data_IF_143843104799
#
_entry.id   IF_143843104799
#
_cell.length_a   1.000
_cell.length_b   1.000
_cell.length_c   1.000
_cell.angle_alpha   90.00
_cell.angle_beta   90.00
_cell.angle_gamma   90.00
#
_symmetry.space_group_name_H-M   'P 1'
#
loop_
_entity.id
_entity.type
_entity.pdbx_description
1 polymer ?
#
# COMPACT_ATOMS: atom_id res chain seq x y z
N UNK A 1 -86.55 11.49 -5.64
CA UNK A 1 -84.87 11.45 -5.13
C UNK A 1 -84.18 11.05 -6.01
N UNK A 2 -83.37 11.68 -6.97
CA UNK A 2 -82.86 11.15 -7.82
C UNK A 2 -81.15 10.77 -7.48
N UNK A 3 -80.72 10.06 -7.14
CA UNK A 3 -78.94 9.96 -7.04
C UNK A 3 -78.14 9.81 -8.45
N UNK A 4 -77.31 11.58 -7.66
CA UNK A 4 -76.40 11.29 -9.39
C UNK A 4 -74.87 10.61 -8.44
N UNK A 5 -74.97 9.49 -9.72
CA UNK A 5 -73.67 8.55 -8.78
C UNK A 5 -72.62 9.38 -10.13
N UNK A 6 -71.36 9.85 -9.68
CA UNK A 6 -70.08 10.15 -10.86
C UNK A 6 -70.15 9.41 -11.73
N UNK A 7 -69.97 9.67 -12.33
CA UNK A 7 -69.15 8.58 -13.79
C UNK A 7 -67.69 8.86 -13.60
N UNK A 8 -66.77 7.42 -13.27
CA UNK A 8 -66.03 7.49 -13.41
C UNK A 8 -65.35 7.55 -14.97
N UNK A 9 -64.61 8.54 -15.27
CA UNK A 9 -63.55 8.50 -16.42
C UNK A 9 -62.50 7.48 -15.95
N UNK A 10 -62.64 6.71 -16.70
CA UNK A 10 -61.76 5.88 -17.24
C UNK A 10 -60.85 6.60 -18.43
N UNK A 11 -59.80 7.16 -18.10
CA UNK A 11 -58.82 7.42 -18.81
C UNK A 11 -58.22 6.46 -19.79
N UNK A 12 -59.09 6.22 -20.91
CA UNK A 12 -58.53 5.36 -21.57
C UNK A 12 -57.86 5.75 -22.57
N UNK A 13 -56.08 5.02 -22.07
CA UNK A 13 -54.94 5.89 -22.69
C UNK A 13 -55.01 5.01 -24.03
N UNK A 14 -55.07 6.63 -24.85
CA UNK A 14 -55.21 6.20 -26.58
C UNK A 14 -53.87 5.84 -26.72
N UNK A 15 -53.61 4.09 -27.16
CA UNK A 15 -52.64 3.84 -28.25
C UNK A 15 -52.30 4.49 -29.33
N UNK A 16 -53.21 5.31 -29.78
CA UNK A 16 -52.91 6.54 -30.99
C UNK A 16 -52.42 7.48 -30.59
N UNK A 17 -52.41 8.15 -29.79
CA UNK A 17 -51.67 8.97 -29.07
C UNK A 17 -50.44 8.96 -28.76
N UNK A 18 -49.77 7.53 -28.03
CA UNK A 18 -48.59 7.22 -27.86
C UNK A 18 -48.34 6.76 -28.56
N UNK A 19 -48.58 5.95 -30.08
CA UNK A 19 -48.29 6.31 -31.32
C UNK A 19 -47.63 7.53 -31.35
N UNK A 20 -48.60 8.36 -31.65
CA UNK A 20 -47.62 9.57 -32.35
C UNK A 20 -47.18 10.29 -31.68
N UNK A 21 -47.35 9.98 -30.15
CA UNK A 21 -45.96 10.87 -29.33
C UNK A 21 -44.50 10.25 -29.24
N UNK A 22 -44.50 8.56 -29.25
CA UNK A 22 -43.22 8.08 -29.86
C UNK A 22 -42.36 8.56 -31.45
N UNK A 23 -43.79 8.61 -32.09
CA UNK A 23 -43.50 8.53 -33.37
C UNK A 23 -42.36 10.29 -33.50
N UNK A 24 -43.64 11.42 -33.07
CA UNK A 24 -42.62 12.88 -32.95
C UNK A 24 -41.90 13.37 -32.01
N UNK A 25 -41.16 12.43 -31.21
CA UNK A 25 -40.14 12.04 -29.85
C UNK A 25 -39.11 11.57 -31.35
N UNK A 26 -39.39 10.65 -31.93
CA UNK A 26 -38.17 9.74 -33.12
C UNK A 26 -37.99 10.83 -34.03
N UNK A 27 -38.71 11.56 -34.49
CA UNK A 27 -38.45 12.46 -35.33
C UNK A 27 -37.85 13.47 -34.71
N UNK A 28 -38.37 14.35 -33.70
CA UNK A 28 -37.51 15.12 -32.72
C UNK A 28 -35.61 14.37 -32.49
N UNK A 29 -35.63 13.44 -32.14
CA UNK A 29 -34.51 12.57 -32.15
C UNK A 29 -33.59 12.51 -33.64
N UNK A 30 -34.08 12.51 -34.38
CA UNK A 30 -33.56 12.58 -36.29
C UNK A 30 -33.10 13.98 -36.27
N UNK A 31 -34.39 14.47 -36.43
CA UNK A 31 -33.37 15.99 -36.38
C UNK A 31 -32.70 16.92 -35.82
N UNK A 32 -32.53 16.07 -34.57
CA UNK A 32 -31.42 16.74 -33.43
C UNK A 32 -30.38 16.11 -33.85
N UNK A 33 -30.07 15.01 -34.44
CA UNK A 33 -29.09 13.96 -34.64
C UNK A 33 -28.62 14.37 -36.17
N UNK A 34 -29.10 15.19 -36.83
CA UNK A 34 -29.17 15.51 -38.18
C UNK A 34 -28.62 16.60 -38.07
N UNK A 35 -29.03 17.61 -37.10
CA UNK A 35 -28.37 19.13 -36.92
C UNK A 35 -26.99 18.93 -36.47
N UNK A 36 -26.40 18.09 -35.10
CA UNK A 36 -24.74 17.63 -34.82
C UNK A 36 -24.39 17.54 -36.07
N UNK A 37 -24.91 16.12 -37.04
CA UNK A 37 -23.86 15.82 -37.93
C UNK A 37 -23.35 17.20 -39.05
N UNK A 38 -24.79 17.75 -39.31
CA UNK A 38 -24.38 19.17 -40.25
C UNK A 38 -23.40 19.73 -39.49
N UNK A 39 -23.84 20.24 -38.23
CA UNK A 39 -22.46 21.14 -37.53
C UNK A 39 -21.01 20.07 -37.78
N UNK A 40 -20.51 18.80 -37.57
CA UNK A 40 -19.72 18.54 -37.78
C UNK A 40 -19.16 18.29 -38.99
N UNK A 41 -20.03 18.44 -40.47
CA UNK A 41 -19.44 18.52 -41.57
C UNK A 41 -19.27 20.05 -41.70
N UNK A 42 -20.03 20.90 -41.69
CA UNK A 42 -19.67 22.79 -41.72
C UNK A 42 -18.54 22.96 -41.18
N UNK A 43 -17.91 22.78 -39.83
CA UNK A 43 -16.78 23.11 -39.03
C UNK A 43 -15.47 22.16 -39.39
N UNK A 44 -16.28 20.73 -40.51
CA UNK A 44 -14.51 19.95 -40.37
C UNK A 44 -13.66 20.55 -40.57
N UNK A 45 -13.15 21.63 -41.15
CA UNK A 45 -11.75 21.98 -41.34
C UNK A 45 -10.87 22.48 -40.04
N UNK A 46 -12.03 23.33 -39.30
CA UNK A 46 -12.04 23.85 -37.87
C UNK A 46 -11.62 22.68 -37.04
N UNK A 47 -12.25 21.42 -36.84
CA UNK A 47 -12.47 20.82 -36.02
C UNK A 47 -11.27 19.56 -36.17
N UNK A 48 -10.99 19.15 -37.52
CA UNK A 48 -9.65 18.57 -37.86
C UNK A 48 -7.80 19.47 -37.27
N UNK A 49 -8.48 20.94 -37.54
CA UNK A 49 -7.10 21.94 -37.19
C UNK A 49 -6.89 21.79 -35.72
N UNK A 50 -8.21 21.67 -34.79
CA UNK A 50 -7.95 21.65 -33.52
C UNK A 50 -7.24 20.28 -32.93
N UNK A 51 -8.11 19.24 -33.46
CA UNK A 51 -7.75 17.61 -33.54
C UNK A 51 -5.96 17.90 -33.80
N UNK A 52 -5.67 18.18 -35.00
CA UNK A 52 -4.17 18.42 -35.04
C UNK A 52 -2.94 18.67 -33.86
N UNK A 53 -3.61 20.40 -33.27
CA UNK A 53 -3.36 21.15 -33.20
C UNK A 53 -2.99 19.88 -31.26
N UNK A 54 -4.22 19.80 -30.82
CA UNK A 54 -4.29 19.20 -29.44
C UNK A 54 -3.40 17.95 -29.83
N UNK A 55 -3.20 17.10 -30.72
CA UNK A 55 -2.32 16.18 -30.82
C UNK A 55 -0.87 16.52 -30.47
N UNK A 56 -0.24 17.60 -31.36
CA UNK A 56 0.68 17.80 -31.13
C UNK A 56 1.59 18.56 -30.39
N UNK A 57 0.24 19.63 -29.18
CA UNK A 57 -0.10 20.02 -28.32
C UNK A 57 0.14 18.64 -27.04
N UNK A 58 -0.32 17.60 -27.18
CA UNK A 58 -0.43 16.72 -26.25
C UNK A 58 0.99 15.94 -26.42
N UNK A 59 1.46 15.61 -27.76
CA UNK A 59 2.57 14.48 -27.66
C UNK A 59 3.75 15.64 -27.08
N UNK A 60 4.10 17.23 -26.92
CA UNK A 60 5.07 17.55 -26.38
C UNK A 60 4.89 17.82 -24.98
N UNK A 61 3.49 17.82 -24.32
CA UNK A 61 3.34 17.75 -22.85
C UNK A 61 3.99 16.57 -22.09
N UNK A 62 3.87 15.11 -22.91
CA UNK A 62 3.79 14.01 -22.81
C UNK A 62 5.08 13.42 -22.91
N UNK A 63 5.90 14.44 -23.66
CA UNK A 63 7.36 14.21 -23.64
C UNK A 63 7.66 14.90 -22.88
N UNK A 64 7.44 16.38 -22.44
CA UNK A 64 8.13 16.61 -21.10
C UNK A 64 7.84 16.74 -19.78
N UNK A 65 6.59 16.26 -19.40
CA UNK A 65 6.22 16.46 -18.29
C UNK A 65 5.93 14.59 -17.83
N UNK A 66 7.80 14.28 -17.37
CA UNK A 66 7.95 12.84 -17.46
C UNK A 66 6.92 12.93 -15.47
N UNK A 67 7.17 11.58 -15.03
CA UNK A 67 7.05 10.95 -13.33
C UNK A 67 7.43 9.69 -13.00
N UNK A 68 8.51 9.82 -12.01
CA UNK A 68 9.19 8.85 -11.45
C UNK A 68 8.43 7.85 -10.33
N UNK A 69 8.18 6.98 -10.34
CA UNK A 69 8.41 6.03 -8.80
C UNK A 69 9.32 5.14 -8.23
N UNK A 70 9.22 5.58 -7.39
CA UNK A 70 10.23 4.77 -6.02
C UNK A 70 9.71 4.26 -5.36
N UNK A 71 9.99 2.92 -4.88
CA UNK A 71 9.34 2.23 -4.24
C UNK A 71 10.34 1.91 -2.91
N UNK A 72 10.08 1.75 -2.04
CA UNK A 72 10.81 1.50 -0.62
C UNK A 72 10.55 0.36 0.01
N UNK A 73 10.93 -1.25 0.09
CA UNK A 73 10.21 -1.67 1.64
C UNK A 73 10.94 -1.46 2.64
N UNK A 74 10.16 -1.28 3.37
CA UNK A 74 10.55 -1.56 5.08
C UNK A 74 9.71 -1.69 5.88
N UNK A 75 11.33 -2.41 7.25
CA UNK A 75 10.40 -3.23 8.13
C UNK A 75 10.66 -2.38 9.33
N UNK A 76 9.20 -1.98 10.30
CA UNK A 76 9.73 -0.84 11.52
C UNK A 76 9.89 -2.27 12.39
N UNK A 77 11.25 -2.12 13.20
CA UNK A 77 10.77 -2.75 14.28
C UNK A 77 11.09 -1.86 15.64
N UNK A 78 10.96 -2.80 16.88
CA UNK A 78 10.57 -2.08 18.43
C UNK A 78 9.23 -1.43 18.39
N UNK A 79 8.27 -2.02 17.53
CA UNK A 79 6.94 -0.73 17.41
C UNK A 79 6.74 0.39 16.99
N UNK A 80 7.77 0.41 16.03
CA UNK A 80 8.28 1.72 15.48
C UNK A 80 6.98 1.86 14.29
N UNK A 81 6.36 1.56 14.21
CA UNK A 81 5.38 1.39 13.00
C UNK A 81 4.41 2.80 13.17
N UNK A 82 4.00 3.12 14.36
CA UNK A 82 3.56 4.72 14.21
C UNK A 82 4.33 5.99 14.36
N UNK A 83 5.60 5.42 14.59
CA UNK A 83 6.44 6.44 14.94
C UNK A 83 6.61 7.00 12.79
N UNK A 84 6.93 5.39 12.39
CA UNK A 84 7.40 5.46 11.30
C UNK A 84 5.85 6.47 9.93
N UNK A 85 4.46 6.32 10.60
CA UNK A 85 3.80 6.77 9.90
C UNK A 85 3.56 8.59 10.30
N UNK A 86 3.93 8.60 11.50
CA UNK A 86 3.86 10.10 12.02
C UNK A 86 5.05 10.91 11.11
N UNK A 87 6.23 9.82 10.80
CA UNK A 87 6.96 10.94 10.42
C UNK A 87 7.31 11.00 8.63
N UNK A 88 6.43 9.49 8.37
CA UNK A 88 5.79 10.18 6.77
C UNK A 88 4.93 11.27 6.36
N UNK A 89 3.98 10.96 7.39
CA UNK A 89 2.78 12.04 6.97
C UNK A 89 3.57 13.85 7.48
N UNK A 90 4.43 13.95 8.18
CA UNK A 90 5.07 15.05 8.54
C UNK A 90 5.80 15.63 6.98
N UNK A 91 6.82 14.42 6.22
CA UNK A 91 7.20 14.57 5.11
C UNK A 91 6.28 15.15 3.93
N UNK A 92 5.06 14.36 3.96
CA UNK A 92 3.97 14.57 2.82
C UNK A 92 3.52 16.31 3.28
N UNK A 93 3.19 16.40 4.16
CA UNK A 93 2.79 17.50 4.35
C UNK A 93 4.17 18.56 4.03
N UNK A 94 4.81 18.34 4.24
CA UNK A 94 6.26 19.71 4.40
C UNK A 94 6.56 19.55 2.50
N UNK A 95 6.20 18.62 1.81
CA UNK A 95 6.65 18.28 0.30
C UNK A 95 5.59 18.97 0.24
N UNK A 96 3.71 19.60 0.51
CA UNK A 96 2.55 20.02 -0.35
C UNK A 96 2.97 21.29 -0.15
N UNK A 97 3.19 21.88 1.66
CA UNK A 97 3.74 23.15 1.63
C UNK A 97 4.97 23.56 0.78
N UNK A 98 5.84 22.81 0.14
CA UNK A 98 7.12 23.31 -0.33
C UNK A 98 8.15 23.88 0.41
N UNK A 99 8.42 22.93 1.61
CA UNK A 99 9.30 23.44 2.82
C UNK A 99 10.67 23.14 2.47
N UNK A 100 11.17 23.76 1.63
CA UNK A 100 12.67 23.26 1.02
C UNK A 100 13.88 23.26 2.37
N UNK A 101 13.37 24.25 3.33
CA UNK A 101 14.50 23.94 4.42
C UNK A 101 14.53 22.66 4.73
N UNK A 102 13.30 22.93 5.58
CA UNK A 102 12.78 21.26 6.38
C UNK A 102 13.46 20.12 5.36
N UNK A 103 13.41 20.13 4.13
CA UNK A 103 13.41 19.10 3.24
C UNK A 103 14.74 18.69 3.24
N UNK A 104 15.88 19.88 2.42
CA UNK A 104 17.09 19.80 2.79
C UNK A 104 17.80 19.66 4.22
N UNK A 105 16.99 19.86 5.41
CA UNK A 105 17.75 19.94 6.89
C UNK A 105 17.73 17.99 6.79
N UNK A 106 16.77 17.42 6.52
CA UNK A 106 16.97 16.06 6.33
C UNK A 106 17.72 15.70 5.14
N UNK A 107 18.15 16.11 4.54
CA UNK A 107 19.05 15.49 3.45
C UNK A 107 19.05 15.44 2.22
N UNK A 108 17.62 15.57 1.68
CA UNK A 108 17.14 15.78 0.10
C UNK A 108 17.33 16.90 -0.20
N UNK A 109 18.56 16.41 -1.20
CA UNK A 109 19.15 17.33 -2.30
C UNK A 109 18.23 18.71 -2.99
N UNK A 110 17.13 17.49 -3.60
CA UNK A 110 16.58 18.40 -4.31
C UNK A 110 15.01 18.02 -3.66
N UNK A 111 14.23 18.73 -3.24
CA UNK A 111 12.82 18.38 -2.80
C UNK A 111 11.76 18.81 -3.41
N UNK A 112 12.29 20.34 -4.71
CA UNK A 112 11.36 20.85 -5.37
C UNK A 112 10.82 19.50 -6.48
N UNK A 113 11.80 18.30 -7.16
CA UNK A 113 11.43 17.26 -7.72
C UNK A 113 10.49 16.20 -7.05
N UNK A 114 10.70 16.11 -5.87
CA UNK A 114 9.57 15.28 -4.97
C UNK A 114 8.23 15.87 -5.15
N UNK A 115 7.07 14.94 -5.83
CA UNK A 115 5.63 15.34 -5.69
C UNK A 115 4.93 14.96 -4.63
N UNK A 116 5.58 13.27 -3.94
CA UNK A 116 4.51 12.56 -3.40
C UNK A 116 5.05 11.84 -2.81
N UNK A 117 5.01 11.62 -1.47
CA UNK A 117 5.59 10.40 -0.46
C UNK A 117 4.41 9.64 0.24
N UNK A 118 4.22 8.37 0.19
CA UNK A 118 2.91 7.97 1.03
C UNK A 118 3.59 6.71 1.42
N UNK A 119 2.94 6.26 2.25
CA UNK A 119 3.19 4.82 3.01
C UNK A 119 2.03 4.07 3.26
N UNK A 120 1.93 2.97 2.62
CA UNK A 120 1.20 1.96 2.28
C UNK A 120 2.04 0.49 2.68
N UNK A 121 0.76 -0.49 4.01
CA UNK A 121 1.45 -1.98 4.20
C UNK A 121 1.05 -2.93 3.03
N UNK A 122 1.96 -3.63 3.36
CA UNK A 122 2.47 -4.85 2.35
C UNK A 122 1.25 -6.06 3.05
N UNK A 123 0.13 -5.92 2.32
CA UNK A 123 -0.86 -6.79 3.44
C UNK A 123 -0.37 -8.28 2.93
N UNK A 124 -0.11 -9.04 3.67
CA UNK A 124 -0.04 -10.15 4.10
C UNK A 124 -0.95 -11.16 5.32
N UNK A 125 -2.19 -11.51 4.66
CA UNK A 125 -3.25 -12.18 5.26
C UNK A 125 -2.49 -13.32 6.32
N UNK A 126 -1.99 -14.32 6.05
CA UNK A 126 -1.07 -15.16 6.38
C UNK A 126 -0.72 -15.21 7.39
N UNK A 127 0.27 -14.03 7.14
CA UNK A 127 1.42 -13.55 7.99
C UNK A 127 0.68 -13.05 9.03
N UNK A 128 -0.60 -11.87 8.82
CA UNK A 128 -0.81 -11.91 9.80
C UNK A 128 -1.81 -12.19 10.96
N UNK A 129 -2.09 -13.25 10.19
CA UNK A 129 -3.16 -14.34 10.89
C UNK A 129 -2.23 -15.49 11.68
N UNK A 130 -0.84 -15.75 11.01
CA UNK A 130 0.23 -16.62 12.06
C UNK A 130 0.68 -15.75 12.94
N UNK A 131 1.36 -14.13 12.74
CA UNK A 131 2.39 -13.81 13.52
C UNK A 131 1.84 -13.72 15.38
N UNK A 132 0.78 -14.18 15.44
CA UNK A 132 0.35 -14.01 16.81
C UNK A 132 0.73 -15.31 17.16
N UNK A 133 1.14 -16.24 16.55
CA UNK A 133 1.74 -17.35 16.95
C UNK A 133 3.60 -17.80 17.19
N UNK A 134 3.73 -16.96 16.62
CA UNK A 134 5.41 -16.83 16.77
C UNK A 134 6.52 -16.27 17.91
N UNK A 135 5.39 -15.11 18.53
CA UNK A 135 5.78 -14.15 19.54
C UNK A 135 5.76 -14.69 20.82
N UNK A 136 5.02 -15.70 20.65
CA UNK A 136 4.93 -16.09 21.96
C UNK A 136 6.26 -17.51 22.29
N UNK A 137 7.26 -17.95 20.99
CA UNK A 137 8.12 -19.23 21.79
C UNK A 137 9.68 -18.75 22.88
N UNK A 138 9.37 -17.57 23.23
CA UNK A 138 9.87 -17.05 24.88
C UNK A 138 8.73 -17.37 25.73
N UNK A 139 7.58 -17.58 25.46
CA UNK A 139 6.77 -17.80 26.56
C UNK A 139 6.90 -19.35 27.05
N UNK A 140 6.96 -19.44 27.42
CA UNK A 140 6.89 -21.52 28.34
C UNK A 140 5.43 -21.82 28.21
N UNK A 141 4.63 -21.62 27.76
CA UNK A 141 3.18 -21.97 27.71
C UNK A 141 3.01 -23.31 26.58
N UNK A 142 3.94 -23.87 27.08
CA UNK A 142 2.88 -25.91 26.54
C UNK A 142 1.02 -25.01 27.14
N UNK A 143 0.58 -24.86 26.56
CA UNK A 143 -0.81 -24.39 26.03
C UNK A 143 -1.62 -24.57 25.44
N UNK A 144 -2.09 -25.09 25.10
CA UNK A 144 -3.21 -25.72 23.71
C UNK A 144 -2.82 -25.17 22.55
N UNK A 145 -2.71 -25.84 21.31
CA UNK A 145 -2.62 -25.56 20.57
C UNK A 145 -4.18 -25.34 19.71
N UNK A 146 -5.74 -25.83 20.22
CA UNK A 146 -6.37 -25.17 20.05
C UNK A 146 -7.30 -24.28 20.38
N UNK A 147 -6.84 -23.27 21.33
CA UNK A 147 -7.11 -22.23 21.68
C UNK A 147 -6.85 -20.76 20.77
N UNK A 148 -5.51 -20.66 20.19
CA UNK A 148 -5.30 -20.15 19.07
C UNK A 148 -5.89 -20.41 17.89
N UNK A 149 -5.94 -21.38 17.18
CA UNK A 149 -6.79 -21.93 15.54
C UNK A 149 -8.04 -21.28 15.85
N UNK A 150 -9.00 -21.08 17.65
CA UNK A 150 -10.41 -20.87 17.32
C UNK A 150 -9.88 -18.88 17.28
N UNK A 151 -9.12 -18.20 17.95
CA UNK A 151 -9.19 -16.61 17.71
C UNK A 151 -9.13 -16.32 16.42
N UNK A 152 -8.00 -17.10 15.37
CA UNK A 152 -7.38 -17.38 13.99
C UNK A 152 -8.38 -17.45 13.00
N UNK A 153 -9.29 -18.43 13.21
CA UNK A 153 -10.67 -19.10 12.88
C UNK A 153 -11.92 -17.86 13.10
N UNK A 154 -12.61 -17.08 14.16
CA UNK A 154 -12.79 -15.96 14.22
C UNK A 154 -12.68 -14.88 13.45
N UNK A 155 -11.27 -14.36 14.14
CA UNK A 155 -10.67 -13.44 12.89
C UNK A 155 -10.89 -13.78 11.50
N UNK A 156 -10.78 -14.90 11.35
CA UNK A 156 -11.25 -15.22 9.72
C UNK A 156 -12.73 -15.21 9.42
N UNK A 157 -13.68 -15.14 10.20
CA UNK A 157 -14.97 -15.24 10.19
C UNK A 157 -15.49 -14.14 10.00
N UNK A 158 -14.69 -12.99 11.08
CA UNK A 158 -14.74 -11.75 10.91
C UNK A 158 -14.88 -10.53 9.50
N UNK A 159 -13.77 -11.36 9.09
CA UNK A 159 -13.68 -10.80 7.98
C UNK A 159 -14.01 -11.10 6.52
N UNK A 160 -14.47 -12.51 6.94
CA UNK A 160 -15.62 -12.61 5.73
C UNK A 160 -16.82 -12.55 5.85
N UNK A 161 -17.73 -12.35 7.22
CA UNK A 161 -18.57 -11.31 7.45
C UNK A 161 -18.49 -10.06 6.97
N UNK A 162 -17.78 -9.29 6.44
CA UNK A 162 -17.55 -7.97 6.35
C UNK A 162 -17.91 -7.37 4.74
N UNK A 163 -19.07 -6.85 4.94
CA UNK A 163 -19.11 -6.50 3.16
C UNK A 163 -18.39 -5.95 2.27
N UNK A 164 -16.61 -5.58 2.80
CA UNK A 164 -16.02 -5.09 2.29
C UNK A 164 -14.42 -5.60 2.87
N UNK A 165 -14.15 -6.71 2.67
CA UNK A 165 -13.03 -7.13 3.31
C UNK A 165 -11.86 -5.88 2.99
N UNK A 166 -11.79 -5.10 2.31
CA UNK A 166 -10.77 -4.74 1.35
C UNK A 166 -10.79 -3.27 2.73
N UNK A 167 -11.96 -2.85 3.22
CA UNK A 167 -11.52 -1.87 3.77
C UNK A 167 -11.35 -2.11 5.50
N UNK A 168 -11.54 -3.19 6.01
CA UNK A 168 -10.97 -3.70 7.17
C UNK A 168 -9.64 -3.98 6.60
N UNK A 169 -9.15 -4.66 5.91
CA UNK A 169 -7.52 -4.99 5.84
C UNK A 169 -6.64 -3.59 5.24
N UNK A 170 -7.17 -2.47 4.87
CA UNK A 170 -6.90 -1.68 4.62
C UNK A 170 -7.04 -0.26 5.74
N UNK A 171 -8.43 -0.50 6.51
CA UNK A 171 -8.40 0.09 7.36
C UNK A 171 -7.41 0.69 8.14
N UNK A 172 -7.29 1.94 8.70
CA UNK A 172 -6.23 2.31 9.84
C UNK A 172 -6.21 1.89 11.65
N UNK A 173 -5.88 1.15 11.63
CA UNK A 173 -6.10 0.14 12.56
C UNK A 173 -5.71 -1.44 12.07
N UNK A 174 -5.55 -1.86 11.48
CA UNK A 174 -5.54 -3.08 10.69
C UNK A 174 -4.09 -3.30 10.06
N UNK A 175 -3.90 -1.57 9.29
CA UNK A 175 -2.90 -1.36 8.19
C UNK A 175 -1.38 -0.80 9.26
N UNK A 176 -1.21 -0.88 10.41
CA UNK A 176 -0.05 -0.24 11.29
C UNK A 176 0.28 -1.48 11.90
N UNK A 177 -0.55 -3.15 11.76
CA UNK A 177 -0.33 -4.30 12.46
C UNK A 177 0.38 -5.25 11.59
N UNK A 178 0.88 -4.63 10.45
CA UNK A 178 1.59 -5.78 9.18
C UNK A 178 2.98 -5.53 9.53
N UNK A 179 3.83 -6.50 9.34
CA UNK A 179 5.23 -6.38 9.23
C UNK A 179 6.22 -5.84 8.38
N UNK A 180 5.53 -5.63 7.26
CA UNK A 180 6.18 -5.04 5.96
C UNK A 180 5.44 -3.89 5.53
N UNK A 181 6.55 -2.67 5.00
CA UNK A 181 5.73 -1.63 4.28
C UNK A 181 6.20 -0.27 3.16
N UNK A 182 5.81 -0.30 2.49
CA UNK A 182 6.21 0.41 1.10
C UNK A 182 6.07 1.62 1.61
N UNK A 183 6.78 2.41 1.41
CA UNK A 183 7.10 3.78 0.90
C UNK A 183 7.40 4.28 -0.49
N UNK A 184 5.91 5.19 -0.88
CA UNK A 184 6.39 5.39 -2.22
C UNK A 184 6.56 6.70 -2.62
N UNK A 185 7.66 7.10 -3.01
CA UNK A 185 7.58 7.98 -3.86
C UNK A 185 7.44 8.64 -5.14
N UNK A 186 6.75 9.72 -5.34
CA UNK A 186 6.85 10.03 -6.95
C UNK A 186 7.80 11.58 -6.89
N UNK A 187 8.64 11.61 -8.29
CA UNK A 187 9.37 12.54 -8.62
C UNK A 187 8.63 13.11 -10.22
N UNK A 188 9.50 14.10 -10.57
CA UNK A 188 9.19 14.59 -11.78
C UNK A 188 10.57 14.19 -12.34
N UNK A 189 12.10 13.86 -12.02
CA UNK A 189 12.91 13.70 -12.37
C UNK A 189 13.49 12.62 -11.65
N UNK A 190 14.85 11.94 -12.52
CA UNK A 190 15.66 10.49 -11.65
C UNK A 190 15.53 11.25 -10.71
N UNK A 191 16.03 10.37 -9.32
CA UNK A 191 16.59 10.82 -8.28
C UNK A 191 17.55 9.36 -8.02
N UNK A 192 18.70 9.94 -7.35
CA UNK A 192 19.61 8.83 -7.04
C UNK A 192 19.49 8.41 -5.54
N UNK A 193 19.53 7.14 -5.08
CA UNK A 193 19.54 6.95 -4.24
C UNK A 193 20.24 7.33 -3.34
N UNK A 194 21.26 7.98 -3.11
CA UNK A 194 22.41 8.52 -2.19
C UNK A 194 21.60 9.87 -1.84
N UNK A 195 21.17 10.66 -3.05
CA UNK A 195 20.59 12.23 -2.58
C UNK A 195 19.17 12.28 -2.13
N UNK A 196 18.53 11.41 -1.93
CA UNK A 196 17.27 11.37 -1.38
C UNK A 196 16.75 10.22 -0.32
N UNK A 197 16.86 8.83 -0.89
CA UNK A 197 16.46 7.46 -0.16
C UNK A 197 17.44 7.53 0.96
N UNK A 198 18.57 7.20 1.20
CA UNK A 198 19.30 6.82 2.18
C UNK A 198 19.66 8.20 3.45
N UNK A 199 19.32 9.31 2.99
CA UNK A 199 19.20 10.55 3.59
C UNK A 199 17.81 10.40 4.46
N UNK A 200 16.76 10.02 3.68
CA UNK A 200 15.23 9.73 4.33
C UNK A 200 15.41 8.63 4.93
N UNK A 201 16.76 7.64 4.90
CA UNK A 201 16.27 6.26 5.43
C UNK A 201 17.26 6.76 7.17
N UNK A 202 17.85 7.47 6.89
CA UNK A 202 18.58 7.98 8.23
C UNK A 202 17.71 8.93 8.85
N UNK A 203 17.08 9.93 8.69
CA UNK A 203 16.29 10.52 9.10
C UNK A 203 15.41 9.62 9.74
N UNK A 204 14.37 9.06 9.45
CA UNK A 204 13.51 8.00 9.81
C UNK A 204 14.36 7.22 11.39
N UNK A 205 15.37 6.76 11.03
CA UNK A 205 16.49 6.03 12.03
C UNK A 205 17.03 6.99 13.42
N UNK A 206 16.48 8.45 13.15
CA UNK A 206 17.24 9.26 13.84
C UNK A 206 16.19 9.70 15.25
N UNK A 207 15.59 8.69 16.12
CA UNK A 207 14.95 8.34 17.07
C UNK A 207 15.70 8.25 18.63
N UNK A 208 15.87 8.61 19.17
CA UNK A 208 16.49 8.38 20.24
C UNK A 208 16.03 7.36 21.59
N UNK A 209 14.96 7.20 21.67
CA UNK A 209 13.87 6.13 22.40
C UNK A 209 14.43 4.86 21.36
N UNK A 210 13.94 4.97 20.38
CA UNK A 210 14.27 3.67 19.76
C UNK A 210 15.80 3.34 19.12
N UNK A 211 16.44 4.16 19.36
CA UNK A 211 17.91 3.81 19.44
C UNK A 211 18.44 3.02 20.30
N UNK A 212 18.20 3.75 21.82
CA UNK A 212 18.08 2.76 22.69
C UNK A 212 17.43 1.46 23.15
N UNK A 213 16.55 1.74 22.57
CA UNK A 213 15.41 0.39 22.92
C UNK A 213 16.39 -0.83 21.67
N UNK A 214 17.01 -0.13 20.47
CA UNK A 214 17.81 -0.84 19.52
C UNK A 214 19.15 -1.59 19.91
N UNK A 215 19.68 -0.63 21.03
CA UNK A 215 21.09 -1.25 21.15
C UNK A 215 20.98 -2.31 22.89
N UNK A 216 20.24 -1.93 23.41
CA UNK A 216 20.11 -2.81 24.43
C UNK A 216 19.39 -4.01 23.73
N UNK A 217 18.35 -4.08 22.87
CA UNK A 217 18.09 -5.31 22.30
C UNK A 217 19.35 -5.89 21.72
N UNK A 218 19.92 -5.40 21.17
CA UNK A 218 21.65 -5.64 20.10
C UNK A 218 22.07 -6.69 21.60
N UNK A 219 22.29 -5.98 22.34
CA UNK A 219 23.45 -6.50 23.58
C UNK A 219 22.98 -7.71 24.12
N UNK A 220 21.62 -7.64 24.66
CA UNK A 220 20.86 -8.54 24.91
C UNK A 220 21.06 -10.05 24.12
N UNK A 221 20.96 -9.64 23.00
CA UNK A 221 20.93 -11.18 22.18
C UNK A 221 22.43 -11.61 21.95
N UNK A 222 23.18 -10.25 22.10
CA UNK A 222 24.61 -10.85 21.87
C UNK A 222 25.23 -11.28 23.04
N UNK A 223 24.56 -11.16 24.38
CA UNK A 223 25.07 -11.85 25.59
C UNK A 223 24.25 -13.12 25.76
N UNK A 224 23.16 -13.08 25.37
CA UNK A 224 22.44 -14.49 25.28
C UNK A 224 23.75 -15.93 24.24
N UNK A 225 23.97 -15.37 22.92
CA UNK A 225 24.27 -15.66 22.22
C UNK A 225 25.73 -16.42 22.79
N UNK A 226 26.51 -15.69 23.61
CA UNK A 226 27.84 -16.02 24.31
C UNK A 226 27.40 -17.01 25.16
N UNK A 227 26.27 -16.66 26.08
CA UNK A 227 25.72 -17.73 27.03
C UNK A 227 25.77 -19.00 26.83
N UNK A 228 24.80 -18.84 25.33
CA UNK A 228 24.48 -20.34 24.90
C UNK A 228 25.87 -21.05 24.49
N UNK A 229 26.63 -20.40 23.96
CA UNK A 229 28.12 -20.87 23.07
C UNK A 229 29.02 -21.53 24.46
N UNK A 230 28.73 -20.51 25.74
CA UNK A 230 29.49 -21.30 26.67
C UNK A 230 29.05 -22.55 27.31
N UNK A 231 27.28 -22.50 27.49
CA UNK A 231 26.90 -23.82 28.09
C UNK A 231 27.11 -24.98 27.25
N UNK A 232 27.16 -24.55 25.59
CA UNK A 232 27.80 -25.45 24.75
C UNK A 232 28.92 -26.35 24.69
N UNK A 233 29.72 -25.57 25.26
CA UNK A 233 31.70 -25.63 25.73
C UNK A 233 30.98 -26.91 26.29
N UNK A 234 30.54 -26.23 28.19
CA UNK A 234 30.14 -26.75 29.00
C UNK A 234 29.67 -28.45 28.99
N UNK A 235 28.39 -28.30 27.74
CA UNK A 235 28.02 -29.74 28.00
C UNK A 235 28.66 -30.91 27.21
N UNK A 236 29.81 -29.92 25.59
CA UNK A 236 31.06 -30.88 25.41
C UNK A 236 31.77 -31.67 26.31
N UNK A 237 32.52 -30.79 27.32
CA UNK A 237 33.23 -31.01 27.64
C UNK A 237 32.51 -32.42 29.21
N UNK A 238 31.04 -32.44 29.24
CA UNK A 238 30.64 -33.30 30.52
C UNK A 238 30.44 -34.45 29.51
N UNK A 239 30.10 -34.46 28.07
CA UNK A 239 29.94 -35.78 27.05
C UNK A 239 31.57 -36.31 26.88
N UNK A 240 32.44 -35.46 26.99
CA UNK A 240 33.32 -36.21 26.77
C UNK A 240 34.45 -36.81 27.98
N UNK A 241 33.88 -36.08 29.06
CA UNK A 241 34.52 -37.07 30.35
C UNK A 241 33.61 -38.27 30.53
N UNK A 242 32.35 -38.68 30.27
CA UNK A 242 31.78 -39.26 30.50
C UNK A 242 31.82 -40.76 29.63
N UNK A 243 32.30 -40.06 28.30
CA UNK A 243 32.88 -41.28 27.33
C UNK A 243 33.86 -41.63 27.50
N UNK A 244 34.43 -40.93 28.49
CA UNK A 244 36.57 -41.13 29.14
C UNK A 244 36.35 -42.44 29.77
N UNK A 245 34.93 -41.99 31.02
CA UNK A 245 34.94 -43.03 32.36
C UNK A 245 34.07 -44.31 31.78
N UNK A 246 33.25 -44.12 30.52
CA UNK A 246 32.84 -45.64 30.09
C UNK A 246 34.06 -46.55 29.65
N UNK A 247 35.01 -45.76 29.04
CA UNK A 247 36.36 -46.59 28.27
C UNK A 247 36.99 -47.21 29.69
N UNK A 248 37.33 -46.22 30.96
CA UNK A 248 38.08 -46.51 31.77
C UNK A 248 37.41 -47.69 32.25
N UNK A 249 36.62 -48.69 32.17
CA UNK A 249 36.94 -50.36 32.37
C UNK A 249 36.24 -50.70 33.86
N UNK A 250 35.52 -49.63 34.77
CA UNK A 250 34.21 -50.19 35.97
C UNK A 250 33.56 -50.35 35.67
N UNK A 251 33.39 -51.76 35.66
CA UNK A 251 32.48 -52.43 35.60
C UNK A 251 31.41 -51.91 36.89
N UNK A 252 30.90 -50.95 37.54
CA UNK A 252 29.52 -50.73 37.71
C UNK A 252 28.09 -50.78 37.23
N UNK A 253 27.02 -51.52 38.12
CA UNK A 253 25.99 -51.86 38.25
C UNK A 253 24.85 -51.36 37.20
N UNK A 254 24.28 -52.44 36.33
CA UNK A 254 23.50 -52.07 35.39
C UNK A 254 22.18 -51.08 35.42
N UNK A 255 21.87 -50.48 36.62
CA UNK A 255 20.65 -49.83 36.89
C UNK A 255 21.16 -47.98 36.75
N UNK A 256 22.56 -48.23 37.40
CA UNK A 256 22.86 -46.98 37.19
C UNK A 256 23.51 -46.18 35.53
N UNK A 257 23.61 -47.52 34.99
CA UNK A 257 23.50 -47.26 33.67
C UNK A 257 22.46 -46.85 32.58
N UNK A 258 21.17 -47.35 33.03
CA UNK A 258 19.73 -47.50 32.69
C UNK A 258 19.56 -45.74 32.72
N UNK A 259 19.85 -44.68 33.86
CA UNK A 259 19.47 -44.04 34.51
C UNK A 259 20.13 -42.91 34.37
N UNK A 260 21.27 -42.99 33.77
CA UNK A 260 22.72 -41.94 33.71
C UNK A 260 22.31 -41.63 31.65
N UNK A 261 22.08 -43.16 30.88
CA UNK A 261 21.43 -42.77 29.35
C UNK A 261 20.81 -42.30 29.55
N UNK A 262 19.36 -42.13 30.29
CA UNK A 262 18.17 -40.46 29.97
C UNK A 262 18.87 -39.63 30.09
N UNK A 263 19.32 -39.26 31.04
CA UNK A 263 19.97 -38.37 31.06
C UNK A 263 20.91 -37.59 30.33
N UNK A 264 21.69 -38.40 29.89
CA UNK A 264 22.56 -37.99 28.27
C UNK A 264 21.89 -37.99 27.30
N UNK A 265 20.53 -38.27 27.09
CA UNK A 265 19.79 -37.96 26.04
C UNK A 265 19.21 -36.54 26.11
N UNK A 266 18.82 -36.06 27.45
CA UNK A 266 18.34 -34.70 27.82
C UNK A 266 19.19 -34.22 27.55
N UNK A 267 20.52 -34.00 27.96
CA UNK A 267 21.87 -32.49 27.99
C UNK A 267 21.87 -32.72 26.08
N UNK A 268 22.22 -33.90 25.23
CA UNK A 268 22.26 -33.78 23.99
C UNK A 268 20.90 -33.02 23.37
N UNK A 269 19.52 -33.48 23.91
CA UNK A 269 18.51 -32.70 23.14
C UNK A 269 18.79 -30.97 23.56
N UNK A 270 18.79 -31.16 25.01
CA UNK A 270 19.48 -29.45 25.48
C UNK A 270 20.51 -28.77 24.78
N UNK A 271 21.76 -29.52 23.82
CA UNK A 271 22.89 -29.05 23.34
C UNK A 271 22.21 -28.66 21.98
N UNK A 272 21.78 -29.60 21.10
CA UNK A 272 20.60 -29.57 20.26
C UNK A 272 19.59 -27.90 20.03
N UNK A 273 19.03 -27.88 21.19
CA UNK A 273 17.99 -26.36 21.29
C UNK A 273 19.13 -25.62 20.99
N UNK A 274 19.73 -25.48 21.84
CA UNK A 274 20.37 -24.46 22.14
C UNK A 274 21.68 -24.22 21.00
N UNK A 275 21.87 -24.98 20.32
CA UNK A 275 22.38 -24.64 18.66
C UNK A 275 21.34 -24.28 17.94
N UNK A 276 20.10 -24.66 17.54
CA UNK A 276 18.64 -24.35 17.16
C UNK A 276 18.75 -22.48 17.41
N UNK A 277 18.86 -22.45 18.99
CA UNK A 277 18.46 -21.29 19.46
C UNK A 277 19.70 -19.71 18.82
N UNK A 278 20.65 -20.49 18.87
CA UNK A 278 21.65 -19.29 18.48
C UNK A 278 21.63 -19.46 16.37
N UNK A 279 20.77 -20.49 16.24
CA UNK A 279 20.56 -20.13 14.86
C UNK A 279 19.75 -19.24 14.34
N UNK A 280 18.50 -19.17 15.14
CA UNK A 280 17.59 -18.30 15.30
C UNK A 280 17.88 -16.92 15.60
N UNK A 281 18.91 -16.67 16.59
CA UNK A 281 19.49 -15.35 17.37
C UNK A 281 20.33 -14.77 16.41
N UNK A 282 21.15 -15.62 15.65
CA UNK A 282 21.86 -14.98 14.69
C UNK A 282 21.32 -14.35 13.41
N UNK A 283 20.09 -14.92 12.79
CA UNK A 283 19.12 -14.00 12.09
C UNK A 283 17.97 -13.35 12.32
N UNK A 284 17.90 -13.26 13.59
CA UNK A 284 17.08 -11.88 14.24
C UNK A 284 18.27 -10.91 14.64
N UNK A 285 19.63 -10.89 14.47
CA UNK A 285 20.64 -9.92 14.73
C UNK A 285 20.86 -9.14 12.88
N UNK A 286 20.15 -9.80 12.11
CA UNK A 286 20.29 -9.27 11.11
C UNK A 286 18.98 -8.28 10.71
N UNK A 287 17.74 -8.58 11.48
CA UNK A 287 16.65 -8.00 11.24
C UNK A 287 16.41 -6.57 12.19
N UNK A 288 17.44 -6.55 13.38
CA UNK A 288 17.03 -5.77 14.41
C UNK A 288 18.41 -4.77 13.94
N UNK A 289 19.45 -4.86 13.28
CA UNK A 289 20.34 -3.31 13.08
C UNK A 289 19.52 -2.38 12.80
N UNK A 290 18.93 -1.87 12.61
CA UNK A 290 18.09 -0.04 12.11
C UNK A 290 16.29 -0.53 12.83
N UNK A 291 15.95 0.98 12.82
CA UNK A 291 14.66 0.80 13.83
C UNK A 291 13.88 0.51 12.59
N UNK A 292 13.62 1.56 11.32
CA UNK A 292 13.37 1.44 9.97
C UNK A 292 14.44 0.91 9.31
N UNK A 293 14.03 -0.80 8.85
CA UNK A 293 14.85 -1.59 8.25
C UNK A 293 14.57 -1.81 6.33
N UNK A 294 15.78 -1.52 5.81
CA UNK A 294 15.21 -1.12 4.73
C UNK A 294 15.17 -2.67 3.93
N UNK A 295 14.69 -3.29 3.44
CA UNK A 295 14.13 -4.57 2.91
C UNK A 295 14.80 -4.59 1.45
N UNK A 296 14.09 -3.71 0.77
CA UNK A 296 14.37 -3.46 -0.98
C UNK A 296 14.39 -1.84 -1.14
N UNK A 297 14.52 -1.48 -2.52
CA UNK A 297 14.74 -0.08 -2.97
C UNK A 297 14.36 -0.79 -4.38
N UNK A 298 13.42 -0.10 -4.98
CA UNK A 298 13.66 -0.10 -6.56
C UNK A 298 13.14 1.45 -6.90
N UNK A 299 14.16 2.47 -7.64
CA UNK A 299 13.91 3.79 -8.04
C UNK A 299 13.83 3.96 -9.73
N UNK A 300 13.02 5.49 -9.81
CA UNK A 300 13.39 5.58 -11.71
C UNK A 300 12.62 4.12 -12.07
N UNK A 301 11.35 4.37 -11.79
CA UNK A 301 10.19 3.47 -12.63
C UNK A 301 9.62 4.43 -13.15
N UNK A 302 9.32 4.60 -14.42
CA UNK A 302 8.31 5.56 -14.99
C UNK A 302 7.21 5.24 -14.89
N UNK A 303 6.51 6.42 -14.59
CA UNK A 303 4.99 5.71 -13.92
C UNK A 303 3.91 6.68 -15.62
N UNK A 304 3.82 5.90 -16.52
CA UNK A 304 2.43 5.90 -17.07
C UNK A 304 0.89 5.97 -16.46
N UNK A 305 0.91 5.71 -15.04
CA UNK A 305 -0.33 6.09 -14.47
C UNK A 305 -0.83 7.02 -14.96
N UNK A 306 -2.68 6.68 -14.71
CA UNK A 306 -3.53 8.14 -14.65
C UNK A 306 -3.20 8.89 -16.41
N UNK A 307 -3.12 10.22 -16.29
CA UNK A 307 -3.19 11.17 -16.98
C UNK A 307 -1.72 11.02 -17.82
N UNK A 308 -0.58 10.46 -17.16
CA UNK A 308 0.89 10.59 -17.77
C UNK A 308 1.01 10.16 -19.21
N UNK A 309 1.50 10.46 -20.30
CA UNK A 309 1.48 9.93 -21.43
C UNK A 309 -0.06 9.63 -22.39
N UNK A 310 -0.64 9.77 -21.37
CA UNK A 310 -2.44 10.01 -22.40
C UNK A 310 -2.71 11.58 -22.65
N UNK A 311 -2.12 12.43 -22.40
CA UNK A 311 -1.86 14.10 -22.76
C UNK A 311 -2.70 14.29 -24.54
N UNK A 312 -1.33 13.34 -25.04
CA UNK A 312 -2.03 13.68 -26.40
C UNK A 312 -3.49 13.00 -26.81
N UNK A 313 -4.05 12.18 -26.03
CA UNK A 313 -5.86 11.98 -26.62
C UNK A 313 -6.75 12.71 -25.74
N UNK A 314 -6.35 13.41 -24.49
CA UNK A 314 -7.27 13.97 -23.62
C UNK A 314 -6.86 15.72 -24.22
N UNK A 315 -6.64 16.27 -24.62
CA UNK A 315 -6.18 17.85 -25.34
C UNK A 315 -6.95 17.93 -26.53
N UNK A 316 -6.82 16.71 -27.56
CA UNK A 316 -7.60 16.97 -29.00
C UNK A 316 -8.90 17.07 -28.30
N UNK A 317 -9.64 16.31 -27.18
CA UNK A 317 -10.90 16.02 -27.27
C UNK A 317 -11.30 17.38 -26.67
N UNK A 318 -10.57 17.74 -25.21
CA UNK A 318 -10.81 18.79 -24.43
C UNK A 318 -11.04 20.28 -25.39
N UNK A 319 -10.10 20.43 -26.22
CA UNK A 319 -10.29 21.34 -27.72
C UNK A 319 -11.22 21.18 -28.66
N UNK A 320 -11.97 20.26 -29.26
CA UNK A 320 -12.91 19.88 -29.70
C UNK A 320 -14.38 20.32 -28.85
N UNK A 321 -14.43 20.38 -27.05
CA UNK A 321 -15.77 20.22 -26.74
C UNK A 321 -15.53 21.51 -26.15
N UNK A 322 -14.52 22.52 -25.72
CA UNK A 322 -14.13 23.95 -25.95
C UNK A 322 -15.03 24.36 -26.78
N UNK A 323 -14.63 24.28 -28.47
CA UNK A 323 -14.52 24.94 -29.67
C UNK A 323 -16.36 24.49 -29.29
N UNK A 324 -17.43 23.59 -29.28
CA UNK A 324 -18.41 23.44 -29.24
C UNK A 324 -19.45 24.46 -28.09
N UNK A 325 -18.99 24.56 -26.83
CA UNK A 325 -19.29 25.34 -26.09
C UNK A 325 -19.03 26.59 -26.47
N UNK A 326 -17.93 27.23 -27.02
CA UNK A 326 -18.18 28.23 -27.34
C UNK A 326 -19.08 28.92 -28.52
N UNK A 327 -19.01 27.65 -30.01
CA UNK A 327 -20.28 27.79 -30.86
C UNK A 327 -21.64 27.65 -30.30
N UNK A 328 -21.79 27.26 -29.42
CA UNK A 328 -23.52 26.99 -28.59
C UNK A 328 -24.04 28.16 -27.74
N UNK A 329 -22.57 29.00 -27.21
CA UNK A 329 -22.95 30.12 -26.07
C UNK A 329 -22.62 31.53 -27.44
N UNK A 330 -22.69 31.09 -28.32
CA UNK A 330 -22.38 32.30 -29.54
C UNK A 330 -23.58 32.11 -29.74
N UNK A 331 -23.86 30.80 -30.64
CA UNK A 331 -25.78 30.97 -30.82
C UNK A 331 -26.69 30.69 -30.24
N UNK A 332 -26.71 30.87 -28.84
CA UNK A 332 -27.26 30.89 -27.69
C UNK A 332 -27.44 32.30 -27.68
N UNK A 333 -26.53 33.05 -27.58
CA UNK A 333 -26.19 34.72 -27.30
C UNK A 333 -26.85 35.52 -28.78
N UNK A 334 -26.64 35.06 -29.87
CA UNK A 334 -27.13 35.62 -31.12
C UNK A 334 -28.62 35.62 -31.20
N UNK A 335 -29.28 34.26 -30.56
CA UNK A 335 -30.51 34.41 -30.44
C UNK A 335 -30.99 35.12 -29.94
N UNK A 336 -30.84 35.40 -28.86
CA UNK A 336 -31.42 35.53 -27.59
C UNK A 336 -31.27 37.08 -28.08
N UNK A 337 -30.36 37.72 -28.82
CA UNK A 337 -30.07 38.95 -29.20
C UNK A 337 -31.52 39.47 -30.08
N UNK A 338 -31.68 38.61 -31.19
CA UNK A 338 -32.79 38.83 -32.04
C UNK A 338 -34.01 38.88 -31.18
N UNK A 339 -34.15 37.96 -30.53
CA UNK A 339 -35.75 37.86 -29.32
C UNK A 339 -36.06 39.19 -29.05
N UNK A 340 -34.50 40.15 -28.11
CA UNK A 340 -34.72 41.33 -27.39
C UNK A 340 -34.65 42.11 -28.71
N UNK A 341 -34.53 42.17 -29.72
CA UNK A 341 -34.51 43.20 -30.82
C UNK A 341 -36.00 43.12 -31.58
N UNK A 342 -36.32 42.02 -31.84
CA UNK A 342 -37.84 41.94 -32.34
C UNK A 342 -39.07 42.57 -31.40
N UNK A 343 -38.88 42.70 -29.86
CA UNK A 343 -39.67 42.37 -28.95
C UNK A 343 -39.79 44.35 -28.20
N UNK A 344 -38.60 45.22 -28.85
CA UNK A 344 -38.44 46.09 -28.87
C UNK A 344 -39.28 47.04 -30.08
#
# INVERSE_FOLDING_TARGET
>A
MSTNVPSDQNEEIDLMQISKMIGSFSQGIKMTIFKYIRFFIKNRVVISGLLLLGFGVGIYFDSTIKSYNHQIIVKPNFGSTEYLYSKIDLIESKIKQKDTVFLKSIGIESPLNITLIEINPIIDIYSFVNSKVITDVNAKAITDKSENNTLNLELFKLLTEADDINKVIQGKLTSKNYSYYTINIKSKDFILEENTIIPLLKYLNQNEYFNKVRSTALSNIILKMKKNEEIIIQIDNLLNEFSSSINGGQKSNKLVYYNENNQINEIIASKNNLIWELGCQRTELLDIDAVIKKISCVTNVQNNENINGKLKFILPLFFIFGFILVRFSLGFYNKQKRLSELNQ
#
